data_IF_563537210763
#
_entry.id   IF_563537210763
#
_cell.length_a   1.000
_cell.length_b   1.000
_cell.length_c   1.000
_cell.angle_alpha   90.00
_cell.angle_beta   90.00
_cell.angle_gamma   90.00
#
_symmetry.space_group_name_H-M   'P 1'
#
loop_
_entity.id
_entity.type
_entity.pdbx_description
1 polymer ?
#
# COMPACT_ATOMS: atom_id res chain seq x y z
N UNK A 1 10.92 13.52 13.98
CA UNK A 1 11.20 12.68 13.04
C UNK A 1 11.11 11.02 13.20
N UNK A 2 10.54 10.63 12.61
CA UNK A 2 10.79 8.73 12.79
C UNK A 2 11.77 8.20 12.15
N UNK A 3 12.49 7.00 12.99
CA UNK A 3 13.67 6.48 12.35
C UNK A 3 13.63 5.11 11.90
N UNK A 4 14.11 4.66 11.55
CA UNK A 4 13.70 2.95 10.84
C UNK A 4 15.11 2.18 12.17
N UNK A 5 14.68 1.54 12.62
CA UNK A 5 15.10 0.99 14.05
C UNK A 5 15.49 -0.44 13.66
N UNK A 6 14.21 -1.28 13.18
CA UNK A 6 15.05 -2.52 12.80
C UNK A 6 13.97 -3.08 11.52
N UNK A 7 14.43 -3.36 10.18
CA UNK A 7 13.33 -3.82 9.08
C UNK A 7 14.40 -5.48 8.88
N UNK A 8 13.90 -5.99 7.56
CA UNK A 8 14.24 -6.93 7.08
C UNK A 8 15.75 -6.28 6.44
N UNK A 9 16.63 -7.48 6.33
CA UNK A 9 17.72 -6.77 5.59
C UNK A 9 17.76 -6.58 4.11
N UNK A 10 16.82 -7.05 3.30
CA UNK A 10 16.87 -7.01 2.10
C UNK A 10 14.81 -6.22 1.61
N UNK A 11 15.01 -5.60 3.29
CA UNK A 11 13.81 -4.90 3.09
C UNK A 11 12.56 -5.26 2.69
N UNK A 12 12.35 -6.82 2.03
CA UNK A 12 11.49 -7.42 1.66
C UNK A 12 10.29 -7.92 2.97
N UNK A 13 9.03 -7.36 2.65
CA UNK A 13 8.39 -7.57 3.87
C UNK A 13 7.14 -8.66 3.66
N UNK A 14 7.09 -9.13 1.81
CA UNK A 14 5.88 -10.20 1.64
C UNK A 14 6.59 -10.54 0.35
N UNK A 15 5.86 -11.47 0.08
CA UNK A 15 6.49 -12.41 -1.28
C UNK A 15 5.01 -13.02 -2.27
N UNK A 16 4.23 -12.28 -2.88
CA UNK A 16 3.20 -12.90 -3.43
C UNK A 16 3.33 -13.09 -5.18
N UNK A 17 2.78 -14.08 -5.26
CA UNK A 17 3.35 -14.71 -6.62
C UNK A 17 4.34 -14.73 -7.64
N UNK A 18 5.56 -14.21 -7.05
CA UNK A 18 6.34 -14.53 -7.48
C UNK A 18 6.98 -12.99 -7.28
N UNK A 19 6.01 -12.48 -7.03
CA UNK A 19 6.55 -10.67 -6.97
C UNK A 19 7.45 -9.92 -5.07
N UNK A 20 7.96 -9.61 -5.50
CA UNK A 20 8.78 -9.75 -3.88
C UNK A 20 8.17 -7.48 -3.70
N UNK A 21 8.03 -7.63 -2.14
CA UNK A 21 7.23 -6.42 -2.17
C UNK A 21 8.27 -5.64 -0.90
N UNK A 22 8.52 -4.46 -1.26
CA UNK A 22 9.46 -4.23 0.18
C UNK A 22 8.57 -2.85 0.52
N UNK A 23 8.94 -2.41 2.14
CA UNK A 23 8.74 -1.07 2.51
C UNK A 23 9.90 -0.21 2.26
N UNK A 24 8.68 0.79 1.72
CA UNK A 24 9.34 1.96 0.97
C UNK A 24 9.42 2.85 1.86
N UNK A 25 8.47 3.43 2.64
CA UNK A 25 8.62 4.69 3.42
C UNK A 25 7.54 4.77 4.28
N UNK A 26 7.32 5.73 5.59
CA UNK A 26 6.46 6.19 6.40
C UNK A 26 6.24 8.01 6.42
N UNK A 27 5.24 8.30 6.30
CA UNK A 27 4.99 9.50 6.83
C UNK A 27 3.92 9.68 8.15
N UNK A 28 4.16 10.30 8.63
CA UNK A 28 3.56 10.72 10.11
C UNK A 28 2.43 11.43 10.11
N UNK A 29 2.18 12.36 8.95
CA UNK A 29 1.62 13.64 9.13
C UNK A 29 0.97 13.89 7.84
N UNK A 30 0.44 12.58 7.66
CA UNK A 30 -1.05 11.75 6.55
C UNK A 30 -2.37 12.91 7.45
N UNK A 31 -2.63 13.81 6.38
CA UNK A 31 -4.16 14.08 6.54
C UNK A 31 -5.36 13.04 6.24
N UNK A 32 -6.43 13.15 6.17
CA UNK A 32 -7.22 11.96 7.01
C UNK A 32 -7.76 11.59 4.74
N UNK A 33 -8.03 10.66 4.84
CA UNK A 33 -8.82 10.79 3.43
C UNK A 33 -10.13 11.33 3.55
N UNK A 34 -10.44 12.11 1.83
CA UNK A 34 -11.70 12.96 2.41
C UNK A 34 -13.01 12.55 2.55
N UNK A 35 -13.28 11.03 1.87
CA UNK A 35 -14.08 10.00 2.17
C UNK A 35 -14.22 9.68 2.99
N UNK A 36 -13.09 9.47 4.42
CA UNK A 36 -13.85 9.38 5.56
C UNK A 36 -14.84 10.40 6.47
N UNK A 37 -14.74 11.70 5.65
CA UNK A 37 -15.58 12.21 6.42
C UNK A 37 -17.06 12.18 6.45
N UNK A 38 -17.11 11.50 5.28
CA UNK A 38 -18.95 11.28 4.86
C UNK A 38 -19.49 10.02 4.82
N UNK A 39 -18.49 8.84 6.02
CA UNK A 39 -18.56 7.33 6.20
C UNK A 39 -19.63 7.46 7.40
N UNK A 40 -21.01 7.34 7.32
CA UNK A 40 -21.31 7.26 9.05
C UNK A 40 -21.19 5.88 9.70
N UNK A 41 -20.55 4.65 9.24
CA UNK A 41 -19.60 3.97 9.71
C UNK A 41 -18.26 3.88 10.55
N UNK A 42 -17.79 5.35 10.16
CA UNK A 42 -16.48 6.11 10.45
C UNK A 42 -17.27 7.33 12.07
N UNK A 43 -17.68 6.56 13.03
CA UNK A 43 -18.32 6.98 14.09
C UNK A 43 -17.06 7.38 15.03
N UNK A 44 -16.08 7.05 14.34
CA UNK A 44 -14.40 7.18 15.19
C UNK A 44 -14.15 8.50 14.80
N UNK A 45 -13.89 9.37 15.71
CA UNK A 45 -13.81 10.58 15.61
C UNK A 45 -12.19 10.80 15.68
N UNK A 46 -11.14 10.35 14.70
CA UNK A 46 -9.97 10.42 14.14
C UNK A 46 -9.74 11.88 14.26
N UNK A 47 -8.31 12.56 14.33
CA UNK A 47 -8.17 13.78 13.39
C UNK A 47 -7.04 14.07 12.95
N UNK A 48 -6.50 12.50 13.25
CA UNK A 48 -4.77 12.23 12.48
C UNK A 48 -4.96 11.23 12.07
N UNK A 49 -3.46 11.30 11.37
CA UNK A 49 -3.55 9.75 10.50
C UNK A 49 -2.32 9.90 9.97
N UNK A 50 -1.81 7.98 9.70
CA UNK A 50 -0.58 7.97 8.96
C UNK A 50 -0.15 7.35 8.06
N UNK A 51 0.80 7.47 7.20
CA UNK A 51 0.66 5.91 6.03
C UNK A 51 2.05 5.79 5.70
N UNK A 52 1.75 4.58 4.97
CA UNK A 52 3.17 3.80 4.84
C UNK A 52 3.05 3.44 3.20
N UNK A 53 4.47 3.22 2.99
CA UNK A 53 4.50 2.59 1.36
C UNK A 53 5.13 1.86 1.09
N UNK A 54 4.71 0.90 0.29
CA UNK A 54 5.04 -0.05 -0.26
C UNK A 54 5.60 -0.27 -1.54
N UNK A 55 6.44 -0.76 -2.17
CA UNK A 55 7.18 -0.89 -3.25
C UNK A 55 7.35 -2.31 -4.04
N UNK A 56 6.92 -2.84 -4.95
CA UNK A 56 7.20 -3.69 -5.74
C UNK A 56 8.63 -3.76 -6.10
N UNK A 57 9.19 -4.70 -6.07
CA UNK A 57 11.06 -4.95 -6.36
C UNK A 57 10.99 -5.52 -7.44
N UNK A 58 11.64 -4.69 -8.91
CA UNK A 58 11.41 -5.22 -10.15
C UNK A 58 12.27 -6.94 -10.15
N UNK A 59 11.70 -7.44 -10.75
CA UNK A 59 12.02 -8.89 -11.04
C UNK A 59 11.23 -9.50 -12.66
N UNK A 60 11.77 -10.90 -12.73
CA UNK A 60 11.44 -11.12 -14.03
C UNK A 60 9.72 -11.29 -14.00
N UNK A 61 8.88 -11.61 -12.99
CA UNK A 61 7.31 -11.49 -12.71
C UNK A 61 6.65 -9.93 -13.06
N UNK A 62 7.10 -9.06 -12.66
CA UNK A 62 7.25 -7.87 -12.89
C UNK A 62 7.59 -7.74 -13.61
N UNK A 63 8.22 -7.61 -14.98
CA UNK A 63 8.97 -7.45 -16.31
C UNK A 63 7.56 -8.49 -17.03
N UNK A 64 7.48 -9.19 -16.72
CA UNK A 64 6.40 -10.29 -17.49
C UNK A 64 5.18 -9.42 -17.63
N UNK A 65 4.34 -8.99 -16.06
CA UNK A 65 3.49 -8.45 -16.52
C UNK A 65 2.99 -7.21 -16.80
N UNK A 66 4.36 -6.27 -16.90
CA UNK A 66 4.42 -5.13 -17.70
C UNK A 66 4.26 -5.43 -18.77
N UNK A 67 4.94 -6.37 -19.72
CA UNK A 67 4.95 -6.58 -21.07
C UNK A 67 3.61 -7.13 -21.39
N UNK A 68 2.97 -7.84 -20.84
CA UNK A 68 1.46 -8.43 -20.91
C UNK A 68 0.77 -6.91 -20.09
N UNK A 69 0.77 -6.17 -19.95
CA UNK A 69 -0.08 -5.22 -19.26
C UNK A 69 -0.14 -3.89 -20.61
N UNK A 70 1.09 -3.70 -21.05
CA UNK A 70 1.37 -2.63 -22.45
C UNK A 70 1.04 -3.75 -24.03
N UNK A 71 1.01 -4.56 -23.84
CA UNK A 71 0.21 -5.27 -25.15
C UNK A 71 -1.39 -5.38 -25.38
N UNK A 72 -1.40 -5.23 -23.85
CA UNK A 72 -3.52 -5.23 -23.74
C UNK A 72 -3.76 -4.29 -24.29
N UNK A 73 -3.10 -3.43 -23.25
CA UNK A 73 -3.44 -1.30 -23.57
C UNK A 73 -3.30 -0.72 -24.70
N UNK A 74 -2.51 -1.01 -25.85
CA UNK A 74 -2.10 -1.38 -27.31
C UNK A 74 -3.32 -1.37 -27.71
N UNK A 75 -3.76 -3.16 -27.66
CA UNK A 75 -4.65 -3.75 -28.34
C UNK A 75 -6.14 -2.86 -27.69
N UNK A 76 -6.45 -2.28 -26.78
CA UNK A 76 -7.47 -1.86 -26.29
C UNK A 76 -7.35 -0.58 -26.99
N UNK A 77 -6.50 0.20 -26.86
CA UNK A 77 -6.57 1.40 -27.50
C UNK A 77 -6.91 1.60 -28.94
N UNK A 78 -6.30 0.55 -29.72
CA UNK A 78 -6.85 0.55 -31.20
C UNK A 78 -7.90 -0.29 -31.61
N UNK A 79 -8.49 -0.74 -30.32
CA UNK A 79 -10.61 -1.20 -30.60
C UNK A 79 -10.98 0.43 -30.41
N UNK A 80 -10.39 1.22 -28.92
CA UNK A 80 -10.88 2.25 -29.05
C UNK A 80 -11.10 3.30 -30.17
N UNK A 81 -10.13 3.23 -30.65
CA UNK A 81 -9.80 4.47 -31.90
C UNK A 81 -10.64 3.74 -32.86
N UNK A 82 -10.59 2.58 -33.26
CA UNK A 82 -11.11 1.89 -34.68
C UNK A 82 -13.04 1.86 -34.65
N UNK A 83 -13.53 1.35 -32.78
CA UNK A 83 -14.46 0.79 -32.81
C UNK A 83 -15.39 1.81 -31.49
N UNK A 84 -14.88 2.62 -31.08
CA UNK A 84 -14.93 3.45 -30.09
C UNK A 84 -15.46 3.12 -28.73
N UNK A 85 -15.87 3.73 -27.47
CA UNK A 85 -15.27 2.88 -26.15
C UNK A 85 -16.89 1.80 -26.03
N UNK A 86 -17.92 2.09 -26.60
CA UNK A 86 -18.95 1.29 -26.66
C UNK A 86 -18.16 -0.28 -26.86
N UNK A 87 -17.31 -0.38 -27.70
CA UNK A 87 -16.98 -1.76 -27.99
C UNK A 87 -15.73 -2.28 -27.54
N UNK A 88 -14.65 -1.04 -27.67
CA UNK A 88 -12.99 -1.38 -26.67
C UNK A 88 -13.86 -1.37 -25.08
N UNK A 89 -14.71 -1.58 -24.29
CA UNK A 89 -14.60 -1.69 -23.31
C UNK A 89 -13.96 -1.28 -21.82
N UNK A 90 -13.85 -1.32 -21.05
CA UNK A 90 -12.92 -1.09 -19.97
C UNK A 90 -11.40 -1.04 -20.40
N UNK A 91 -10.90 -0.30 -19.72
CA UNK A 91 -8.69 -0.04 -19.87
C UNK A 91 -8.22 -1.58 -19.17
N UNK A 92 -7.91 -2.16 -19.29
CA UNK A 92 -7.18 -3.14 -18.47
C UNK A 92 -6.55 -2.63 -17.35
N UNK A 93 -7.19 -3.18 -16.30
CA UNK A 93 -6.35 -2.90 -14.87
C UNK A 93 -4.63 -2.29 -15.07
N UNK A 94 -4.04 -2.11 -13.91
CA UNK A 94 -2.84 -2.26 -14.01
C UNK A 94 -2.64 -3.21 -12.80
N UNK A 95 -1.43 -4.11 -13.67
CA UNK A 95 -1.21 -5.50 -13.06
C UNK A 95 -0.63 -5.59 -11.54
N UNK A 96 -0.64 -4.35 -10.86
CA UNK A 96 -0.08 -4.33 -8.85
C UNK A 96 -0.90 -4.51 -8.43
N UNK A 97 -2.61 -3.59 -8.71
CA UNK A 97 -3.66 -3.34 -8.24
C UNK A 97 -4.53 -5.15 -7.60
N UNK A 98 -3.82 -6.10 -8.12
CA UNK A 98 -4.11 -7.47 -7.48
C UNK A 98 -3.26 -7.86 -6.51
N UNK A 99 -2.00 -7.66 -6.63
CA UNK A 99 -1.03 -7.82 -5.49
C UNK A 99 -1.19 -6.85 -4.14
N UNK A 100 -1.09 -5.78 -3.99
CA UNK A 100 -0.95 -4.49 -3.06
C UNK A 100 -2.07 -5.33 -1.74
N UNK A 101 -3.31 -5.12 -3.13
CA UNK A 101 -4.90 -5.28 -1.69
C UNK A 101 -4.58 -6.59 -0.93
N UNK A 102 -3.57 -7.51 -1.33
CA UNK A 102 -3.40 -9.17 -0.71
C UNK A 102 -3.04 -8.56 0.47
N UNK A 103 -1.83 -7.39 0.49
CA UNK A 103 -1.12 -7.31 1.38
C UNK A 103 -1.37 -5.92 2.47
N UNK A 104 -1.17 -6.45 3.78
CA UNK A 104 -1.71 -5.19 4.51
C UNK A 104 -0.62 -5.68 6.08
N UNK A 105 -0.56 -4.60 6.94
CA UNK A 105 0.04 -4.61 7.87
C UNK A 105 -0.84 -4.23 9.19
N UNK A 106 -0.23 -5.15 10.40
CA UNK A 106 -0.79 -5.00 12.07
C UNK A 106 0.13 -3.99 12.39
N UNK A 107 -0.20 -3.43 12.60
CA UNK A 107 0.18 -2.03 13.42
C UNK A 107 0.04 -1.99 15.01
N UNK A 108 1.33 -1.42 15.68
CA UNK A 108 1.01 -1.68 17.20
C UNK A 108 2.22 -1.10 17.65
N UNK A 109 2.10 -0.34 18.80
CA UNK A 109 3.02 0.54 19.21
C UNK A 109 3.42 0.13 21.26
N UNK A 110 4.04 1.00 21.21
CA UNK A 110 4.39 0.51 23.08
C UNK A 110 3.44 1.01 24.05
N UNK A 111 2.54 1.73 23.49
CA UNK A 111 1.12 2.46 24.17
C UNK A 111 0.04 1.45 24.24
N UNK A 112 -0.19 1.17 23.31
CA UNK A 112 -1.85 -0.35 22.92
C UNK A 112 -2.23 0.68 22.13
N UNK A 113 -2.23 1.63 21.54
CA UNK A 113 -2.78 2.36 20.66
C UNK A 113 -3.75 1.43 19.53
N UNK A 114 -4.87 1.38 19.35
CA UNK A 114 -5.64 0.56 18.78
C UNK A 114 -5.65 1.38 16.87
N UNK A 115 -5.05 1.10 16.60
CA UNK A 115 -5.00 0.98 14.82
C UNK A 115 -5.88 0.14 13.65
N UNK A 116 -6.63 1.51 13.20
CA UNK A 116 -7.24 1.18 12.12
C UNK A 116 -6.61 1.21 10.87
N UNK A 117 -6.97 0.59 9.83
CA UNK A 117 -7.13 0.68 8.44
C UNK A 117 -7.92 1.17 7.72
N UNK A 118 -7.90 2.80 7.33
CA UNK A 118 -9.12 3.79 6.94
C UNK A 118 -9.04 3.96 4.88
N UNK A 119 -7.63 2.83 4.24
CA UNK A 119 -8.17 3.49 3.17
C UNK A 119 -6.36 3.01 2.82
N UNK A 120 -6.44 3.74 1.56
CA UNK A 120 -4.96 3.78 0.89
C UNK A 120 -5.23 3.79 -0.50
N UNK A 121 -4.24 4.13 -1.38
CA UNK A 121 -3.82 4.20 -3.12
C UNK A 121 -3.01 3.10 -3.15
N UNK A 122 -3.84 2.02 -4.04
CA UNK A 122 -2.93 1.11 -5.18
C UNK A 122 -2.44 1.98 -6.60
N UNK A 123 -1.15 1.09 -6.56
CA UNK A 123 -0.41 2.06 -7.77
C UNK A 123 -1.83 2.74 -9.10
N UNK A 124 -0.33 3.62 -9.62
CA UNK A 124 -0.70 4.50 -10.46
C UNK A 124 -0.26 4.80 -11.52
N UNK A 125 -0.68 4.68 -13.10
CA UNK A 125 0.28 4.77 -13.95
C UNK A 125 1.60 5.60 -13.92
N UNK A 126 1.85 6.50 -12.83
CA UNK A 126 2.96 6.77 -12.53
C UNK A 126 3.69 6.19 -12.04
N UNK A 127 3.33 5.30 -10.76
CA UNK A 127 4.04 4.45 -10.15
C UNK A 127 3.13 3.30 -10.13
N UNK A 128 3.24 2.26 -11.16
CA UNK A 128 2.51 1.27 -11.61
C UNK A 128 2.91 0.30 -10.39
N UNK A 129 3.83 0.26 -9.45
CA UNK A 129 4.22 -0.75 -8.21
C UNK A 129 4.50 -0.07 -6.81
N UNK A 130 3.66 0.71 -6.22
CA UNK A 130 3.91 1.09 -5.26
C UNK A 130 2.57 1.29 -4.60
N UNK A 131 2.30 1.25 -4.01
CA UNK A 131 0.77 1.43 -3.22
C UNK A 131 1.13 2.21 -1.84
N UNK A 132 0.22 2.59 -1.03
CA UNK A 132 0.09 3.07 0.01
C UNK A 132 -1.13 2.80 1.09
N UNK A 133 -0.97 2.81 2.32
CA UNK A 133 -1.43 2.28 2.64
C UNK A 133 -1.97 3.66 4.61
N UNK A 134 -3.22 3.85 4.52
CA UNK A 134 -3.54 4.65 5.78
C UNK A 134 -3.76 4.04 6.70
N UNK A 135 -3.63 4.71 7.78
CA UNK A 135 -4.14 3.97 9.21
C UNK A 135 -4.08 5.34 10.18
N UNK A 136 -5.72 5.14 10.99
CA UNK A 136 -5.84 5.98 11.96
C UNK A 136 -5.97 5.13 13.43
N UNK A 137 -5.71 6.22 14.58
CA UNK A 137 -5.41 7.42 14.86
C UNK A 137 -3.76 7.49 14.04
N UNK A 138 -3.08 8.27 14.13
CA UNK A 138 -1.28 8.86 14.18
C UNK A 138 -1.37 8.19 15.50
N UNK A 139 0.15 7.95 15.58
CA UNK A 139 0.88 7.47 16.55
C UNK A 139 0.70 8.79 17.99
N UNK A 140 0.26 8.58 19.13
CA UNK A 140 0.42 9.20 20.06
C UNK A 140 2.33 9.99 20.09
N UNK A 141 2.41 11.05 20.59
CA UNK A 141 3.36 11.96 20.66
C UNK A 141 4.01 11.12 21.88
N UNK A 142 3.53 10.36 22.77
CA UNK A 142 4.02 9.76 23.83
C UNK A 142 4.78 8.27 23.44
N UNK A 143 4.41 7.56 22.10
CA UNK A 143 4.21 6.54 22.06
C UNK A 143 6.04 6.41 21.54
N UNK A 144 6.71 5.69 22.14
CA UNK A 144 8.48 5.51 21.67
C UNK A 144 8.30 4.64 20.03
N UNK A 145 7.44 3.96 20.16
CA UNK A 145 8.17 2.75 18.79
C UNK A 145 6.79 2.46 17.88
N UNK A 146 7.02 2.12 16.62
CA UNK A 146 5.81 1.71 15.91
C UNK A 146 6.31 0.66 15.53
N UNK A 147 5.38 -0.47 15.25
CA UNK A 147 6.01 -1.86 14.57
C UNK A 147 4.64 -2.12 13.76
N UNK A 148 4.86 -2.20 12.28
CA UNK A 148 4.04 -3.05 11.31
C UNK A 148 4.68 -4.01 11.26
N UNK A 149 3.85 -5.31 11.27
CA UNK A 149 3.81 -6.68 11.05
C UNK A 149 3.01 -6.83 9.64
N UNK A 150 3.81 -7.28 8.79
CA UNK A 150 2.99 -7.65 7.71
C UNK A 150 2.56 -9.24 7.22
N UNK A 151 1.22 -8.57 7.07
CA UNK A 151 0.57 -9.50 6.63
C UNK A 151 0.10 -10.20 4.98
N UNK A 152 0.31 -11.06 4.21
CA UNK A 152 -0.18 -11.59 3.03
C UNK A 152 -0.94 -12.53 3.19
N UNK A 153 -1.51 -12.19 2.28
CA UNK A 153 -2.46 -13.26 1.51
C UNK A 153 -3.58 -13.87 3.23
N UNK A 154 -3.66 -13.24 3.76
CA UNK A 154 -4.48 -13.01 5.35
C UNK A 154 -3.08 -14.16 6.63
N UNK A 155 -2.23 -14.56 6.16
CA UNK A 155 -0.91 -14.63 6.75
C UNK A 155 -0.02 -13.89 7.48
N UNK A 156 0.27 -13.92 8.46
CA UNK A 156 1.98 -13.61 8.76
C UNK A 156 3.06 -14.24 7.94
N UNK A 157 3.88 -12.85 7.30
CA UNK A 157 4.76 -12.80 6.21
C UNK A 157 6.85 -13.55 7.41
N UNK A 158 6.25 -13.33 9.21
CA UNK A 158 7.08 -13.14 9.47
C UNK A 158 8.47 -12.03 9.39
N UNK A 159 7.99 -11.30 8.86
CA UNK A 159 8.97 -9.63 8.40
C UNK A 159 7.95 -8.95 9.10
N UNK A 160 8.81 -7.92 9.68
CA UNK A 160 8.54 -6.53 10.57
C UNK A 160 9.23 -5.19 10.27
N UNK A 161 8.66 -4.25 10.27
CA UNK A 161 9.45 -2.92 10.96
C UNK A 161 9.18 -2.29 11.89
N UNK A 162 9.96 -2.01 12.46
CA UNK A 162 10.21 -1.11 13.98
C UNK A 162 10.72 0.37 13.67
N UNK A 163 10.09 1.25 14.32
CA UNK A 163 10.01 2.46 13.92
C UNK A 163 10.55 3.28 15.33
N UNK A 164 11.42 3.86 15.29
CA UNK A 164 11.31 4.57 16.64
C UNK A 164 11.05 5.64 16.47
N UNK A 165 10.38 6.26 17.37
CA UNK A 165 8.92 7.99 16.67
C UNK A 165 9.78 8.61 17.88
N UNK A 166 10.54 8.76 18.90
CA UNK A 166 11.08 9.75 19.84
C UNK A 166 12.47 10.49 19.01
N UNK A 167 11.56 11.93 19.10
CA UNK A 167 12.48 12.90 18.19
C UNK A 167 12.33 14.09 19.40
#
# INVERSE_FOLDING_TARGET
>A
MARMESAPHDLIVAVHQGVDVSFAGLNLSTGLPPWHLESEDCDVGFTSSFEFTLRAVPNEMTRQLDADFSSKKEAWKAQLEERGASIAGSAPPLPSDKFFERIEAEVTDDLGTEYMWVGGETASLESPWEATWIYAPAPPQEAGHLVLDFIAEGLKTGHSCTLDLRS
#
